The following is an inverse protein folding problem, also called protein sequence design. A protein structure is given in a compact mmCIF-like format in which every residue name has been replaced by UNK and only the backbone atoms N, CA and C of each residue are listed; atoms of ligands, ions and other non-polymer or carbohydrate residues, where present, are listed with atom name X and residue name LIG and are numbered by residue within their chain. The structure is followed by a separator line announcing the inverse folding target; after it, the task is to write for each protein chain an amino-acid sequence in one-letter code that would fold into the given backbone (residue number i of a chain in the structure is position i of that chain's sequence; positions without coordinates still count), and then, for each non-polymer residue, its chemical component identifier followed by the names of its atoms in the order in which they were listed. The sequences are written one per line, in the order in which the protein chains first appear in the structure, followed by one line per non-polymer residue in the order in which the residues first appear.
data_IF_613765298497
#
_entry.id   IF_613765298497
#
_cell.length_a   1.000
_cell.length_b   1.000
_cell.length_c   1.000
_cell.angle_alpha   90.00
_cell.angle_beta   90.00
_cell.angle_gamma   90.00
#
_symmetry.space_group_name_H-M   'P 1'
#
loop_
_entity.id
_entity.type
_entity.pdbx_description
1 polymer ?
#
# COMPACT_ATOMS: atom_id res chain seq x y z
N UNK A 1 10.66 -5.51 11.44
CA UNK A 1 9.11 -6.44 10.98
C UNK A 1 8.11 -5.52 11.32
N UNK A 2 7.31 -5.24 11.31
CA UNK A 2 5.98 -4.72 11.56
C UNK A 2 4.43 -5.23 10.55
N UNK A 3 3.46 -5.67 11.74
CA UNK A 3 2.15 -6.29 11.15
C UNK A 3 1.12 -5.01 11.10
N UNK A 4 0.66 -4.92 9.91
CA UNK A 4 -0.71 -4.02 9.34
C UNK A 4 -1.90 -4.81 9.10
N UNK A 5 -3.31 -3.96 9.67
CA UNK A 5 -4.19 -4.98 9.44
C UNK A 5 -5.46 -3.26 8.48
N UNK A 6 -5.70 -3.52 7.96
CA UNK A 6 -7.16 -2.76 6.83
C UNK A 6 -8.37 -3.86 7.00
N UNK A 7 -9.51 -3.03 7.78
CA UNK A 7 -10.76 -3.30 7.31
C UNK A 7 -11.60 -2.89 6.32
N UNK A 8 -12.23 -4.02 5.92
CA UNK A 8 -13.28 -3.32 4.83
C UNK A 8 -13.86 -2.41 5.31
N UNK A 9 -14.75 -1.65 3.86
CA UNK A 9 -15.89 -0.96 3.78
C UNK A 9 -16.86 -1.32 4.24
N UNK A 10 -17.81 -0.61 5.40
CA UNK A 10 -19.28 -1.36 6.02
C UNK A 10 -20.48 -1.40 5.07
N UNK A 11 -20.31 -2.94 4.88
CA UNK A 11 -21.13 -3.43 4.00
C UNK A 11 -21.29 -4.48 3.60
N UNK A 12 -20.35 -5.62 4.09
CA UNK A 12 -20.24 -7.32 4.44
C UNK A 12 -19.45 -7.55 6.00
N UNK A 13 -20.12 -8.26 6.83
CA UNK A 13 -19.79 -8.63 8.16
C UNK A 13 -18.25 -8.66 8.02
N UNK A 14 -17.60 -7.49 8.99
CA UNK A 14 -16.31 -7.83 9.60
C UNK A 14 -15.04 -8.45 9.12
N UNK A 15 -14.59 -8.54 7.95
CA UNK A 15 -13.76 -9.07 7.32
C UNK A 15 -12.58 -8.59 7.36
N UNK A 16 -11.31 -9.06 7.24
CA UNK A 16 -9.90 -8.15 6.69
C UNK A 16 -10.08 -8.27 5.74
N UNK A 17 -9.72 -6.69 4.82
CA UNK A 17 -9.72 -6.70 3.79
C UNK A 17 -8.19 -7.19 3.52
N UNK A 18 -6.94 -6.75 3.88
CA UNK A 18 -6.09 -7.21 3.68
C UNK A 18 -4.82 -7.00 4.66
N UNK A 19 -3.86 -8.16 4.98
CA UNK A 19 -2.83 -7.83 5.68
C UNK A 19 -1.74 -7.31 5.44
N UNK A 20 -0.79 -6.63 6.12
CA UNK A 20 0.60 -6.47 5.82
C UNK A 20 1.79 -6.50 6.57
N UNK A 21 2.93 -6.83 5.90
CA UNK A 21 3.91 -7.25 6.71
C UNK A 21 5.21 -6.45 5.88
N UNK A 22 5.69 -5.52 7.17
CA UNK A 22 6.51 -4.62 6.45
C UNK A 22 7.50 -5.16 6.98
N UNK A 23 8.91 -4.95 5.99
CA UNK A 23 10.10 -5.19 6.31
C UNK A 23 11.18 -4.36 5.83
N UNK A 24 12.42 -4.64 7.04
CA UNK A 24 13.50 -3.70 7.26
C UNK A 24 13.87 -3.26 6.11
N UNK A 25 14.20 -4.05 4.72
CA UNK A 25 14.88 -3.98 3.68
C UNK A 25 14.35 -4.33 2.28
N UNK A 26 14.30 -3.94 1.29
CA UNK A 26 13.89 -4.44 -0.09
C UNK A 26 14.56 -6.01 -0.99
N UNK A 27 15.94 -6.25 -0.43
CA UNK A 27 15.94 -7.64 -0.10
C UNK A 27 15.38 -8.27 0.27
N UNK A 28 14.72 -8.48 1.50
CA UNK A 28 13.95 -9.06 1.94
C UNK A 28 12.76 -9.22 1.57
N UNK A 29 12.20 -8.25 0.81
CA UNK A 29 10.95 -8.59 0.11
C UNK A 29 11.36 -9.20 -1.07
N UNK A 30 12.69 -8.93 -1.56
CA UNK A 30 12.84 -10.32 -2.99
C UNK A 30 13.03 -11.43 -2.90
N UNK A 31 13.91 -11.69 -1.22
CA UNK A 31 14.22 -12.92 -0.84
C UNK A 31 12.89 -13.93 -0.35
N UNK A 32 11.79 -13.12 0.36
CA UNK A 32 10.58 -13.83 0.55
C UNK A 32 9.63 -14.27 -0.68
N UNK A 33 9.82 -13.07 -1.78
CA UNK A 33 8.83 -13.12 -2.90
C UNK A 33 9.66 -14.50 -3.78
N UNK A 34 11.24 -14.81 -3.62
CA UNK A 34 11.36 -16.19 -4.40
C UNK A 34 11.18 -17.30 -3.50
N UNK A 35 10.98 -17.36 -1.89
CA UNK A 35 10.41 -18.28 -1.43
C UNK A 35 9.32 -18.70 -1.59
N UNK A 36 7.84 -18.06 -2.17
CA UNK A 36 6.49 -18.24 -2.01
C UNK A 36 6.68 -18.50 -3.53
N UNK A 37 7.53 -17.74 -4.35
CA UNK A 37 7.14 -18.56 -5.93
C UNK A 37 7.80 -19.96 -6.09
N UNK A 38 8.35 -20.28 -4.95
CA UNK A 38 9.16 -21.95 -5.09
C UNK A 38 8.21 -22.75 -4.10
N UNK A 39 7.37 -22.32 -3.40
CA UNK A 39 5.84 -22.86 -2.85
C UNK A 39 4.68 -22.95 -3.97
N UNK A 40 5.00 -22.56 -5.48
CA UNK A 40 4.44 -22.46 -6.04
C UNK A 40 2.98 -21.23 -5.87
N UNK A 41 2.90 -20.45 -4.59
CA UNK A 41 1.98 -19.77 -4.31
C UNK A 41 2.00 -18.80 -5.49
N UNK A 42 0.66 -18.14 -6.17
CA UNK A 42 0.38 -17.19 -7.29
C UNK A 42 0.75 -15.90 -6.36
N UNK A 43 1.52 -14.93 -7.03
CA UNK A 43 2.13 -13.79 -6.41
C UNK A 43 1.69 -12.51 -7.19
N UNK A 44 1.27 -11.69 -7.29
CA UNK A 44 1.36 -10.21 -7.93
C UNK A 44 2.18 -8.78 -7.28
N UNK A 45 3.33 -8.81 -8.19
CA UNK A 45 4.60 -8.41 -7.90
C UNK A 45 4.82 -6.55 -8.34
N UNK A 46 5.06 -5.65 -7.33
CA UNK A 46 5.13 -4.18 -7.42
C UNK A 46 6.06 -3.47 -7.04
N UNK A 47 7.26 -3.54 -7.88
CA UNK A 47 8.44 -3.18 -7.69
C UNK A 47 8.70 -1.42 -7.91
N UNK A 48 9.08 -0.67 -7.08
CA UNK A 48 9.42 0.55 -6.93
C UNK A 48 8.37 1.51 -7.64
N UNK A 49 7.07 1.46 -7.01
CA UNK A 49 5.86 1.37 -7.53
C UNK A 49 5.50 2.64 -6.20
N UNK A 50 5.43 4.07 -6.60
CA UNK A 50 4.38 5.20 -5.90
C UNK A 50 3.49 4.89 -5.85
N UNK A 51 3.33 4.20 -4.24
CA UNK A 51 1.58 4.59 -3.95
C UNK A 51 1.93 6.00 -2.87
N UNK A 52 0.41 6.10 -2.42
CA UNK A 52 0.18 7.65 -1.65
C UNK A 52 0.89 8.56 -0.98
N UNK A 53 1.89 8.01 -0.34
CA UNK A 53 2.51 8.92 0.18
C UNK A 53 4.39 8.13 0.52
N UNK A 54 4.90 6.82 -0.58
CA UNK A 54 5.80 6.35 -0.34
C UNK A 54 5.96 5.33 -1.68
N UNK A 55 7.15 5.78 -2.13
CA UNK A 55 8.18 4.76 -2.71
C UNK A 55 7.94 3.58 -2.04
N UNK A 56 7.46 2.04 -2.90
CA UNK A 56 7.60 0.63 -2.03
C UNK A 56 7.92 -0.23 -3.28
N UNK A 57 8.52 -1.37 -2.36
CA UNK A 57 9.04 -2.47 -3.34
C UNK A 57 7.74 -3.33 -2.63
N UNK A 58 6.98 -3.96 -2.98
CA UNK A 58 5.72 -5.29 -2.51
C UNK A 58 5.47 -6.42 -3.61
N UNK A 59 5.19 -7.48 -2.59
CA UNK A 59 3.92 -8.62 -3.56
C UNK A 59 2.70 -8.95 -2.91
N UNK A 60 2.24 -9.20 -3.43
CA UNK A 60 0.70 -9.60 -2.85
C UNK A 60 0.38 -11.10 -2.80
N UNK A 61 0.22 -11.96 -2.05
CA UNK A 61 -0.59 -13.35 -1.84
C UNK A 61 -1.99 -13.42 -1.55
N UNK A 62 -3.14 -14.42 -2.24
CA UNK A 62 -3.95 -14.45 -1.65
C UNK A 62 -4.39 -15.95 -0.96
N UNK A 63 -4.40 -16.03 0.26
CA UNK A 63 -4.79 -16.81 1.19
C UNK A 63 -5.85 -17.61 0.83
N UNK A 64 -6.29 -18.92 0.97
CA UNK A 64 -7.45 -19.89 0.85
C UNK A 64 -8.96 -19.19 1.33
N UNK A 65 -8.74 -18.14 2.20
CA UNK A 65 -9.89 -17.91 3.06
C UNK A 65 -10.22 -16.31 2.01
N UNK A 66 -9.36 -16.08 1.22
CA UNK A 66 -9.57 -14.78 0.68
C UNK A 66 -8.82 -13.76 1.05
N UNK A 67 -8.02 -13.67 2.03
CA UNK A 67 -7.52 -12.33 1.93
C UNK A 67 -6.40 -12.09 1.33
N UNK A 68 -6.34 -11.07 1.11
CA UNK A 68 -4.74 -10.34 0.57
C UNK A 68 -3.98 -10.00 1.64
N UNK A 69 -2.67 -10.63 1.36
CA UNK A 69 -1.29 -10.53 2.22
C UNK A 69 -0.07 -9.80 1.04
N UNK A 70 0.11 -8.08 2.12
CA UNK A 70 0.99 -7.62 1.15
C UNK A 70 2.20 -8.22 2.04
N UNK A 71 3.81 -8.07 1.62
CA UNK A 71 5.26 -8.48 1.80
C UNK A 71 5.89 -6.55 1.24
N UNK A 72 5.83 -6.09 2.25
CA UNK A 72 6.47 -4.77 1.52
C UNK A 72 7.92 -4.03 2.13
N UNK A 73 8.35 -3.24 1.51
CA UNK A 73 9.42 -2.29 1.86
C UNK A 73 9.18 -0.73 2.05
N UNK A 74 9.19 0.21 2.63
CA UNK A 74 9.00 1.66 2.25
C UNK A 74 10.43 1.96 1.70
N UNK A 75 10.49 2.47 0.46
CA UNK A 75 12.14 2.74 -0.25
C UNK A 75 12.34 4.24 0.22
N UNK A 76 11.34 5.03 0.33
CA UNK A 76 11.47 6.55 0.61
C UNK A 76 9.86 7.12 0.53
N UNK A 77 9.87 8.71 1.03
CA UNK A 77 8.31 9.07 1.07
C UNK A 77 8.29 9.53 -0.05
N UNK A 78 6.88 10.47 -0.63
CA UNK A 78 6.75 10.93 -1.72
C UNK A 78 6.44 12.62 -1.04
N UNK A 79 5.68 12.97 -0.41
CA UNK A 79 5.63 14.31 0.52
C UNK A 79 6.38 14.59 1.62
N UNK A 80 7.19 15.75 1.69
CA UNK A 80 7.90 16.36 1.37
C UNK A 80 8.95 17.35 2.08
N UNK A 81 9.78 17.79 1.47
CA UNK A 81 10.96 18.73 1.98
C UNK A 81 9.92 19.76 2.82
N UNK A 82 9.73 19.31 4.29
CA UNK A 82 9.19 20.57 4.95
C UNK A 82 10.47 22.01 5.20
N UNK A 83 10.46 22.67 4.04
CA UNK A 83 11.13 23.72 4.65
C UNK A 83 10.17 24.74 5.39
N UNK A 84 10.43 25.24 6.17
CA UNK A 84 9.82 25.98 7.19
C UNK A 84 9.91 27.48 6.30
N UNK A 85 8.97 27.76 6.41
CA UNK A 85 8.65 29.24 5.56
C UNK A 85 6.86 29.62 6.28
N UNK A 86 6.89 30.63 6.87
CA UNK A 86 5.68 31.07 7.58
C UNK A 86 4.58 31.28 6.77
N UNK A 87 3.13 31.41 7.61
CA UNK A 87 2.28 32.60 6.84
C UNK A 87 1.26 31.94 5.75
N UNK A 88 0.21 31.70 6.32
CA UNK A 88 -1.30 31.39 5.60
C UNK A 88 -1.50 33.21 5.32
N UNK A 89 -2.59 33.29 4.54
CA UNK A 89 -3.74 32.31 4.14
C UNK A 89 -4.51 32.60 2.75
N UNK A 90 -5.13 31.61 2.49
CA UNK A 90 -6.61 31.65 1.56
C UNK A 90 -6.68 30.82 0.37
N UNK A 91 -7.44 29.88 0.04
CA UNK A 91 -7.93 29.46 -1.39
C UNK A 91 -7.97 28.42 -1.55
N UNK A 92 -8.78 27.32 -1.53
CA UNK A 92 -8.42 26.10 -2.54
C UNK A 92 -8.72 25.85 -3.97
N UNK A 93 -8.36 25.66 -4.41
CA UNK A 93 -8.57 24.43 -5.76
C UNK A 93 -8.38 22.92 -4.91
N UNK A 94 -9.51 22.33 -4.69
CA UNK A 94 -9.53 20.93 -4.60
C UNK A 94 -8.91 20.46 -6.31
N UNK A 95 -7.90 19.52 -6.51
CA UNK A 95 -7.13 18.79 -7.60
C UNK A 95 -8.10 17.62 -7.40
N UNK A 96 -8.57 17.18 -8.58
CA UNK A 96 -9.03 15.91 -8.48
C UNK A 96 -8.32 15.10 -9.06
N UNK A 97 -7.59 14.53 -7.85
CA UNK A 97 -6.41 13.49 -7.90
C UNK A 97 -7.11 12.08 -8.56
N UNK A 98 -6.83 11.69 -9.90
CA UNK A 98 -6.77 9.97 -10.26
C UNK A 98 -6.31 9.52 -10.05
N UNK A 99 -5.32 9.53 -8.68
CA UNK A 99 -4.71 8.75 -7.71
C UNK A 99 -5.34 7.50 -7.31
N UNK A 100 -4.49 6.58 -6.82
CA UNK A 100 -4.50 5.19 -6.42
C UNK A 100 -5.46 5.44 -5.18
N UNK A 101 -5.19 6.18 -4.47
CA UNK A 101 -6.20 6.40 -3.41
C UNK A 101 -7.52 7.56 -3.39
N UNK A 102 -7.70 7.59 -4.21
CA UNK A 102 -9.09 8.26 -4.37
C UNK A 102 -10.59 7.60 -4.27
N UNK A 103 -11.57 7.69 -3.71
CA UNK A 103 -12.65 6.63 -3.25
C UNK A 103 -13.34 6.52 -4.72
N UNK A 104 -13.65 5.77 -5.75
CA UNK A 104 -14.45 5.63 -6.78
C UNK A 104 -15.69 5.83 -6.62
N UNK A 105 -16.18 6.92 -7.72
CA UNK A 105 -17.42 7.86 -7.24
C UNK A 105 -18.35 6.69 -7.41
N UNK A 106 -19.33 6.49 -6.53
CA UNK A 106 -20.71 5.45 -6.12
C UNK A 106 -21.32 6.54 -7.59
N UNK A 107 -21.58 5.89 -9.07
CA UNK A 107 -22.35 6.63 -9.83
C UNK A 107 -23.83 6.10 -9.48
N UNK A 108 -24.74 6.97 -9.86
CA UNK A 108 -26.07 6.87 -9.34
C UNK A 108 -26.44 6.25 -10.93
#
# INVERSE_FOLDING_TARGET
MNLGLSQGRAGGEGTVDHMGIQVDAPETVMVQLQRVKAAGVAVREEMGVNCCHANQDKFWVQDPDGVEWEVYHLNYDLEGEATVSASRPNGLPVVEETGCCAPRPSGT
#
